data_IF_213844383594
#
_entry.id   IF_213844383594
#
_cell.length_a   1.000
_cell.length_b   1.000
_cell.length_c   1.000
_cell.angle_alpha   90.00
_cell.angle_beta   90.00
_cell.angle_gamma   90.00
#
_symmetry.space_group_name_H-M   'P 1'
#
loop_
_entity.id
_entity.type
_entity.pdbx_description
1 polymer ?
#
# COMPACT_ATOMS: atom_id res chain seq x y z
N UNK A 1 1.54 -24.22 -12.60
CA UNK A 1 1.00 -23.85 -11.21
C UNK A 1 0.56 -22.67 -11.40
N UNK A 2 -0.62 -22.68 -11.24
CA UNK A 2 -2.12 -21.74 -11.27
C UNK A 2 -3.54 -22.54 -11.66
N UNK A 3 -3.92 -22.95 -10.59
CA UNK A 3 -5.47 -23.71 -10.01
C UNK A 3 -5.96 -23.63 -9.04
N UNK A 4 -5.03 -22.82 -8.21
CA UNK A 4 -5.71 -22.74 -6.96
C UNK A 4 -5.95 -21.33 -5.89
N UNK A 5 -6.97 -20.41 -6.83
CA UNK A 5 -7.35 -19.67 -6.13
C UNK A 5 -8.83 -19.25 -6.90
N UNK A 6 -9.89 -20.66 -7.05
CA UNK A 6 -10.73 -20.20 -6.75
C UNK A 6 -11.74 -21.59 -6.15
N UNK A 7 -11.61 -21.72 -4.68
CA UNK A 7 -12.53 -22.82 -4.11
C UNK A 7 -13.03 -21.29 -2.47
N UNK A 8 -12.20 -20.19 -2.06
CA UNK A 8 -12.59 -19.90 -1.29
C UNK A 8 -14.20 -18.85 -1.44
N UNK A 9 -14.63 -19.11 -2.49
CA UNK A 9 -16.21 -18.25 -2.57
C UNK A 9 -17.63 -18.78 -2.83
N UNK A 10 -17.66 -20.13 -2.24
CA UNK A 10 -18.28 -21.36 -1.95
C UNK A 10 -19.04 -21.68 -0.52
N UNK A 11 -18.43 -21.39 0.19
CA UNK A 11 -18.92 -21.46 1.92
C UNK A 11 -19.49 -20.43 2.51
N UNK A 12 -20.60 -19.80 1.38
CA UNK A 12 -21.00 -18.62 2.17
C UNK A 12 -22.29 -18.69 1.60
N UNK A 13 -22.91 -19.98 1.03
CA UNK A 13 -24.41 -20.76 0.64
C UNK A 13 -25.00 -21.44 1.43
N UNK A 14 -25.11 -20.98 2.62
CA UNK A 14 -25.33 -22.25 3.54
C UNK A 14 -26.34 -21.72 4.83
N UNK A 15 -27.52 -21.12 4.94
CA UNK A 15 -28.99 -20.91 5.59
C UNK A 15 -30.49 -20.71 4.47
N UNK A 16 -31.05 -21.14 4.29
CA UNK A 16 -32.59 -21.05 3.94
C UNK A 16 -33.07 -20.78 5.36
N UNK A 17 -33.06 -19.31 5.52
CA UNK A 17 -33.97 -18.39 6.37
C UNK A 17 -35.36 -17.99 5.70
N UNK A 18 -36.37 -18.37 6.10
CA UNK A 18 -37.76 -18.24 5.91
C UNK A 18 -38.16 -16.63 5.30
N UNK A 19 -38.93 -16.19 3.95
CA UNK A 19 -39.34 -15.20 3.87
C UNK A 19 -39.82 -14.40 4.14
N UNK A 20 -39.67 -13.64 5.58
CA UNK A 20 -40.60 -12.66 5.56
C UNK A 20 -39.98 -11.50 4.37
N UNK A 21 -41.08 -10.46 4.37
CA UNK A 21 -41.24 -9.61 3.78
C UNK A 21 -40.16 -8.46 4.31
N UNK A 22 -39.27 -8.48 4.88
CA UNK A 22 -38.59 -7.50 5.07
C UNK A 22 -37.89 -6.19 3.61
N UNK A 23 -38.90 -5.70 4.25
CA UNK A 23 -38.93 -4.14 3.50
C UNK A 23 -37.16 -3.78 3.99
N UNK A 24 -36.64 -4.18 2.70
CA UNK A 24 -34.87 -3.85 2.69
C UNK A 24 -34.72 -2.40 3.73
N UNK A 25 -34.56 -2.21 4.02
CA UNK A 25 -34.09 -0.29 4.08
C UNK A 25 -32.32 -0.82 4.04
N UNK A 26 -32.67 -0.64 2.30
CA UNK A 26 -31.08 -0.21 1.72
C UNK A 26 -30.46 0.39 2.48
N UNK A 27 -30.64 1.68 2.89
CA UNK A 27 -29.89 2.70 3.38
C UNK A 27 -29.27 2.25 4.48
N UNK A 28 -29.90 1.56 5.86
CA UNK A 28 -29.48 1.08 6.69
C UNK A 28 -28.62 0.11 6.83
N UNK A 29 -28.55 -0.88 5.59
CA UNK A 29 -27.42 -1.87 5.51
C UNK A 29 -26.33 -0.62 4.65
N UNK A 30 -26.70 0.03 4.24
CA UNK A 30 -25.48 1.23 2.91
C UNK A 30 -24.62 1.36 4.29
N UNK A 31 -25.41 2.18 5.38
CA UNK A 31 -24.72 2.78 6.59
C UNK A 31 -23.52 1.74 7.18
N UNK A 32 -24.12 0.96 7.86
CA UNK A 32 -23.67 -0.17 8.42
C UNK A 32 -22.17 -1.06 7.35
N UNK A 33 -22.52 -0.99 6.11
CA UNK A 33 -21.17 -1.69 5.69
C UNK A 33 -20.54 -0.34 5.19
N UNK A 34 -20.46 0.75 4.92
CA UNK A 34 -19.95 2.12 4.92
C UNK A 34 -18.94 2.13 6.38
N UNK A 35 -19.69 2.34 7.56
CA UNK A 35 -19.09 1.81 8.97
C UNK A 35 -17.91 1.16 9.11
N UNK A 36 -18.54 -0.29 8.56
CA UNK A 36 -17.74 -1.26 8.87
C UNK A 36 -16.39 -1.36 7.97
N UNK A 37 -16.58 -0.97 6.42
CA UNK A 37 -15.39 -0.67 6.01
C UNK A 37 -14.30 0.40 6.30
N UNK A 38 -14.75 1.38 6.37
CA UNK A 38 -13.86 2.82 7.16
C UNK A 38 -13.09 2.13 8.46
N UNK A 39 -13.89 1.62 9.03
CA UNK A 39 -13.66 1.03 10.26
C UNK A 39 -11.93 0.05 10.97
N UNK A 40 -12.20 -0.75 9.45
CA UNK A 40 -11.36 -1.91 9.03
C UNK A 40 -10.45 -1.64 8.00
N UNK A 41 -11.22 -0.32 7.28
CA UNK A 41 -10.27 -0.17 5.82
C UNK A 41 -8.91 -0.03 6.25
N UNK A 42 -8.92 1.26 7.42
CA UNK A 42 -7.91 2.26 7.67
C UNK A 42 -6.23 1.31 8.34
N UNK A 43 -6.85 0.07 9.35
CA UNK A 43 -6.01 -0.37 9.50
C UNK A 43 -5.78 -1.77 8.85
N UNK A 44 -6.53 -1.98 7.47
CA UNK A 44 -5.90 -2.98 6.21
C UNK A 44 -4.95 -1.74 5.39
N UNK A 45 -5.25 -0.90 4.85
CA UNK A 45 -4.57 0.15 4.18
C UNK A 45 -2.91 0.96 5.03
N UNK A 46 -3.35 0.83 6.41
CA UNK A 46 -2.06 0.88 7.00
C UNK A 46 -0.97 -0.18 7.07
N UNK A 47 -1.51 -1.37 7.51
CA UNK A 47 -0.94 -2.36 7.30
C UNK A 47 0.05 -2.81 5.76
N UNK A 48 -0.69 -2.40 4.82
CA UNK A 48 -0.17 -2.53 3.56
C UNK A 48 0.65 -1.45 2.66
N UNK A 49 0.73 -0.08 3.85
CA UNK A 49 2.23 0.54 3.59
C UNK A 49 3.76 -0.21 4.18
N UNK A 50 2.96 -0.49 5.23
CA UNK A 50 4.40 -1.81 5.51
C UNK A 50 4.67 -2.58 4.78
N UNK A 51 3.97 -3.39 3.86
CA UNK A 51 4.39 -4.91 3.88
C UNK A 51 5.00 -3.79 2.06
N UNK A 52 4.25 -3.21 1.58
CA UNK A 52 4.90 -2.01 0.22
C UNK A 52 6.23 -1.79 0.43
N UNK A 53 6.18 -1.24 1.31
CA UNK A 53 7.84 -0.69 1.77
C UNK A 53 8.71 -1.69 2.19
N UNK A 54 8.78 -3.20 2.68
CA UNK A 54 9.57 -4.29 2.71
C UNK A 54 9.38 -5.19 1.45
N UNK A 55 8.71 -5.12 0.53
CA UNK A 55 8.57 -5.41 -0.81
C UNK A 55 9.84 -4.36 -1.44
N UNK A 56 9.54 -2.95 -1.80
CA UNK A 56 10.23 -2.55 -2.08
C UNK A 56 12.05 -2.43 -1.68
N UNK A 57 12.05 -2.63 -0.42
CA UNK A 57 13.86 -2.98 0.13
C UNK A 57 14.07 -4.10 -0.13
N UNK A 58 13.27 -4.89 -0.63
CA UNK A 58 13.78 -6.52 -0.53
C UNK A 58 14.44 -6.10 -2.22
N UNK A 59 13.39 -5.89 -3.08
CA UNK A 59 14.04 -5.34 -4.42
C UNK A 59 14.71 -4.76 -4.85
N UNK A 60 14.78 -3.34 -3.77
CA UNK A 60 15.87 -2.72 -3.84
C UNK A 60 17.43 -3.31 -3.43
N UNK A 61 17.86 -3.95 -2.53
CA UNK A 61 18.47 -4.39 -1.89
C UNK A 61 19.39 -5.74 -3.08
N UNK A 62 18.12 -6.32 -3.95
CA UNK A 62 18.60 -6.89 -5.23
C UNK A 62 19.11 -5.67 -6.92
N UNK A 63 18.66 -5.03 -6.57
CA UNK A 63 19.28 -3.41 -7.31
C UNK A 63 20.72 -3.24 -6.66
N UNK A 64 21.11 -2.90 -5.58
CA UNK A 64 22.38 -2.63 -5.10
C UNK A 64 23.13 -3.91 -5.15
N UNK A 65 22.92 -5.39 -4.84
CA UNK A 65 23.85 -6.17 -5.23
C UNK A 65 24.92 -6.27 -7.24
N UNK A 66 23.69 -5.90 -7.46
CA UNK A 66 23.33 -6.42 -9.05
C UNK A 66 25.00 -5.40 -9.57
N UNK A 67 24.22 -3.69 -8.81
CA UNK A 67 24.89 -2.14 -9.17
C UNK A 67 26.17 -2.47 -8.48
N UNK A 68 26.25 -3.63 -7.08
CA UNK A 68 28.03 -3.18 -6.55
C UNK A 68 28.61 -4.32 -7.55
N UNK A 69 28.21 -5.12 -8.34
CA UNK A 69 28.82 -5.98 -8.58
C UNK A 69 29.55 -5.52 -10.37
N UNK A 70 28.70 -4.84 -10.99
CA UNK A 70 29.29 -3.65 -11.73
C UNK A 70 30.59 -2.63 -11.44
N UNK A 71 29.78 -2.32 -10.69
CA UNK A 71 30.98 -1.06 -9.53
C UNK A 71 32.26 -1.86 -9.44
N UNK A 72 32.34 -3.19 -8.75
CA UNK A 72 33.64 -3.91 -8.94
C UNK A 72 34.35 -4.21 -10.33
N UNK A 73 33.85 -4.62 -11.41
CA UNK A 73 34.09 -4.80 -12.70
C UNK A 73 34.67 -3.56 -13.16
N UNK A 74 34.02 -2.23 -12.61
CA UNK A 74 34.47 -0.85 -13.57
C UNK A 74 35.92 -0.52 -12.52
N UNK A 75 35.91 -1.11 -11.16
CA UNK A 75 36.98 -0.73 -10.57
C UNK A 75 38.63 -1.88 -10.91
N UNK A 76 37.99 -2.90 -11.65
CA UNK A 76 39.29 -4.22 -12.07
C UNK A 76 39.57 -3.38 -12.92
N UNK A 77 39.30 -2.49 -13.57
CA UNK A 77 39.77 -1.81 -15.12
C UNK A 77 39.19 -0.97 -15.38
N UNK A 78 40.20 -0.46 -16.10
CA UNK A 78 39.49 0.87 -16.71
C UNK A 78 38.79 1.47 -18.12
N UNK A 79 38.83 0.40 -18.92
CA UNK A 79 38.26 -0.20 -20.11
C UNK A 79 37.21 -1.26 -19.77
N UNK A 80 36.67 -1.56 -18.62
CA UNK A 80 36.04 -2.64 -18.45
C UNK A 80 34.50 -2.26 -18.33
N UNK A 81 34.30 -1.01 -18.11
CA UNK A 81 33.21 -0.33 -18.29
C UNK A 81 33.15 1.28 -19.11
N UNK A 82 33.60 0.71 -20.42
CA UNK A 82 33.57 1.47 -21.58
C UNK A 82 32.28 1.91 -22.33
N UNK A 83 32.01 2.57 -22.36
CA UNK A 83 30.63 2.57 -23.26
C UNK A 83 30.56 3.13 -24.80
N UNK A 84 29.95 2.36 -25.31
CA UNK A 84 29.77 2.35 -26.84
C UNK A 84 29.20 3.69 -27.06
N UNK A 85 29.15 4.24 -28.96
CA UNK A 85 28.24 5.03 -29.17
C UNK A 85 26.68 5.56 -28.64
N UNK A 86 25.72 3.97 -28.76
CA UNK A 86 24.77 3.87 -28.12
C UNK A 86 24.33 4.34 -26.44
N UNK A 87 25.67 4.60 -25.88
CA UNK A 87 25.57 4.62 -24.34
C UNK A 87 25.45 3.11 -23.39
N UNK A 88 25.47 2.62 -24.26
CA UNK A 88 25.57 0.67 -23.54
C UNK A 88 27.07 0.42 -22.95
N UNK A 89 27.08 -0.32 -22.39
CA UNK A 89 28.09 -1.13 -21.94
C UNK A 89 28.86 -2.11 -22.89
N UNK A 90 30.22 -1.62 -23.54
CA UNK A 90 30.64 -2.29 -24.61
C UNK A 90 31.24 -3.99 -24.17
N UNK A 91 31.34 -3.62 -22.87
CA UNK A 91 31.05 -5.22 -22.35
C UNK A 91 29.99 -5.78 -21.83
N UNK A 92 29.21 -7.40 -22.63
CA UNK A 92 28.41 -7.56 -22.31
C UNK A 92 27.96 -7.90 -21.32
N UNK A 93 28.52 -8.47 -20.36
CA UNK A 93 28.39 -8.76 -18.78
C UNK A 93 28.63 -7.35 -17.81
N UNK A 94 28.97 -6.26 -18.09
CA UNK A 94 28.27 -5.24 -17.50
C UNK A 94 26.89 -4.40 -18.20
N UNK A 95 26.72 -5.14 -18.97
CA UNK A 95 25.83 -4.41 -19.58
C UNK A 95 24.40 -5.17 -19.13
N UNK A 96 24.65 -6.97 -18.97
CA UNK A 96 23.55 -7.66 -18.21
C UNK A 96 23.40 -7.36 -17.01
N UNK A 97 24.45 -6.61 -15.65
CA UNK A 97 24.32 -6.79 -14.54
C UNK A 97 23.37 -5.09 -14.39
N UNK A 98 24.05 -3.91 -15.44
CA UNK A 98 23.44 -2.78 -15.41
C UNK A 98 21.89 -2.98 -15.59
N UNK A 99 21.29 -3.29 -16.87
CA UNK A 99 20.42 -3.94 -17.25
C UNK A 99 19.58 -4.56 -15.98
N UNK A 100 19.77 -5.64 -15.07
CA UNK A 100 18.85 -6.09 -14.00
C UNK A 100 19.08 -5.22 -12.95
N UNK A 101 20.18 -4.77 -12.70
CA UNK A 101 20.09 -3.73 -12.24
C UNK A 101 18.45 -2.66 -11.95
N UNK A 102 19.48 -2.14 -12.95
CA UNK A 102 17.70 -1.08 -13.25
C UNK A 102 16.13 -1.44 -13.28
N UNK A 103 16.22 -2.58 -13.75
CA UNK A 103 14.70 -3.86 -13.58
C UNK A 103 14.28 -3.99 -12.37
N UNK A 104 15.08 -4.10 -11.53
CA UNK A 104 14.68 -4.20 -9.51
C UNK A 104 14.42 -2.68 -9.78
N UNK A 105 15.39 -2.08 -9.66
CA UNK A 105 15.18 -0.36 -9.37
C UNK A 105 13.82 -0.34 -9.93
N UNK A 106 12.98 -0.52 -11.38
CA UNK A 106 11.79 -0.34 -11.45
C UNK A 106 10.62 -0.80 -10.68
N UNK A 107 10.93 -1.89 -10.40
CA UNK A 107 10.07 -2.33 -9.55
C UNK A 107 9.91 -2.12 -8.22
N UNK A 108 10.98 -1.79 -7.06
CA UNK A 108 11.30 -1.31 -6.20
C UNK A 108 10.11 0.14 -6.46
N UNK A 109 10.40 0.93 -7.06
CA UNK A 109 9.53 1.94 -7.58
C UNK A 109 8.15 2.25 -7.76
N UNK A 110 7.76 0.63 -8.20
CA UNK A 110 6.35 0.64 -8.01
C UNK A 110 5.79 0.13 -6.79
N UNK A 111 6.55 -0.28 -6.02
CA UNK A 111 5.91 -0.71 -4.62
C UNK A 111 6.32 0.96 -3.83
N UNK A 112 6.85 1.44 -4.03
CA UNK A 112 6.96 2.91 -3.18
C UNK A 112 6.00 3.73 -3.49
N UNK A 113 5.48 4.04 -4.87
CA UNK A 113 4.18 4.45 -5.83
C UNK A 113 3.27 3.70 -4.72
N UNK A 114 2.86 2.28 -5.23
CA UNK A 114 1.75 1.94 -4.00
C UNK A 114 1.84 1.94 -2.74
N UNK A 115 2.97 2.43 -1.95
CA UNK A 115 2.76 2.91 -0.41
C UNK A 115 2.06 4.17 0.00
N UNK A 116 2.54 4.66 -1.03
CA UNK A 116 2.53 6.36 -0.95
C UNK A 116 1.11 6.97 -1.30
N UNK A 117 0.65 5.90 -1.98
CA UNK A 117 -0.84 5.54 -2.47
C UNK A 117 -1.59 4.97 -1.17
N UNK A 118 -1.10 4.07 -1.06
CA UNK A 118 -1.97 3.39 0.51
C UNK A 118 -1.78 4.08 1.90
N UNK A 119 -0.97 5.15 1.53
CA UNK A 119 -0.69 6.03 3.15
C UNK A 119 -1.83 6.99 2.77
N UNK A 120 -1.78 7.69 1.97
CA UNK A 120 -2.77 8.50 0.88
C UNK A 120 -4.22 7.66 1.31
N UNK A 121 -4.40 6.82 1.07
CA UNK A 121 -6.03 5.71 1.55
C UNK A 121 -6.12 5.93 2.74
N UNK A 122 -4.95 5.17 3.15
CA UNK A 122 -4.67 5.60 4.88
C UNK A 122 -5.17 7.00 5.57
N UNK A 123 -4.62 7.61 5.26
CA UNK A 123 -4.92 9.00 5.78
C UNK A 123 -6.58 9.73 5.45
N UNK A 124 -7.04 9.38 4.52
CA UNK A 124 -8.22 9.96 4.01
C UNK A 124 -9.54 8.95 4.73
N UNK A 125 -9.05 7.49 4.88
CA UNK A 125 -10.15 6.44 5.95
C UNK A 125 -10.02 7.15 7.28
N UNK A 126 -9.15 7.57 7.78
CA UNK A 126 -8.88 8.04 9.51
C UNK A 126 -9.53 9.25 9.44
N UNK A 127 -9.08 10.24 8.38
CA UNK A 127 -10.34 11.91 8.63
C UNK A 127 -11.82 10.87 7.82
N UNK A 128 -12.29 10.43 7.86
CA UNK A 128 -13.64 9.20 7.54
C UNK A 128 -14.63 9.13 8.64
N UNK A 129 -13.29 8.61 9.09
CA UNK A 129 -13.59 7.55 10.88
C UNK A 129 -13.73 8.66 11.71
N UNK A 130 -13.30 9.83 11.91
CA UNK A 130 -13.07 10.78 12.68
C UNK A 130 -14.81 11.41 12.89
N UNK A 131 -15.50 10.82 13.87
CA UNK A 131 -17.02 11.51 14.17
C UNK A 131 -16.61 12.58 15.32
N UNK A 132 -17.08 14.13 15.05
CA UNK A 132 -17.20 14.92 16.08
C UNK A 132 -18.36 14.84 16.39
N UNK A 133 -18.17 14.22 18.14
CA UNK A 133 -19.12 14.76 19.15
C UNK A 133 -19.81 13.96 19.63
N UNK A 134 -19.82 12.21 19.54
CA UNK A 134 -20.62 11.65 20.35
C UNK A 134 -19.62 10.35 21.32
N UNK A 135 -19.00 11.18 22.08
CA UNK A 135 -18.61 10.63 23.44
C UNK A 135 -19.69 9.48 23.94
N UNK A 136 -19.14 8.63 24.75
CA UNK A 136 -20.42 7.52 24.98
C UNK A 136 -21.28 8.31 26.11
N UNK A 137 -22.18 8.06 26.32
CA UNK A 137 -23.63 9.32 27.26
C UNK A 137 -23.28 9.38 28.34
N UNK A 138 -22.15 8.43 28.46
CA UNK A 138 -22.00 8.46 30.64
C UNK A 138 -21.00 8.90 31.05
N UNK A 139 -20.07 9.78 30.19
CA UNK A 139 -19.42 11.40 30.63
C UNK A 139 -19.90 11.83 31.55
N UNK A 140 -19.86 12.55 32.82
CA UNK A 140 -20.40 13.46 33.36
C UNK A 140 -19.96 14.80 33.06
N UNK A 141 -18.96 14.89 31.99
CA UNK A 141 -18.66 16.41 31.64
C UNK A 141 -19.44 16.64 29.96
N UNK A 142 -20.10 17.75 29.41
CA UNK A 142 -20.58 17.82 28.52
C UNK A 142 -19.02 18.58 27.91
N UNK A 143 -19.46 18.43 26.69
CA UNK A 143 -17.99 18.72 25.52
C UNK A 143 -17.51 20.51 26.20
N UNK A 144 -16.49 20.61 26.87
CA UNK A 144 -16.04 22.08 27.34
C UNK A 144 -16.01 22.97 25.88
N UNK A 145 -17.02 23.84 25.71
CA UNK A 145 -17.02 24.97 24.49
C UNK A 145 -15.63 26.11 25.00
N UNK A 146 -14.41 25.89 24.93
CA UNK A 146 -13.84 27.21 24.66
C UNK A 146 -13.73 28.11 23.81
N UNK A 147 -14.44 28.84 24.31
CA UNK A 147 -14.70 30.28 23.20
C UNK A 147 -13.39 31.04 23.35
N UNK A 148 -12.80 31.20 22.24
CA UNK A 148 -11.30 32.18 21.79
C UNK A 148 -12.01 33.87 21.86
N UNK A 149 -11.68 34.53 22.86
CA UNK A 149 -11.86 35.58 22.89
C UNK A 149 -11.01 36.26 22.00
N UNK A 150 -11.06 36.66 20.35
CA UNK A 150 -10.11 37.58 19.70
C UNK A 150 -10.50 38.85 20.10
N UNK A 151 -9.69 39.63 21.08
CA UNK A 151 -9.75 40.97 21.18
C UNK A 151 -9.22 41.91 20.19
N UNK A 152 -10.04 42.52 19.14
CA UNK A 152 -9.53 43.58 18.17
C UNK A 152 -9.82 44.64 18.61
#
# INVERSE_FOLDING_TARGET
>A
MMRSMILCVLLLGGAAARLSAQVRDVSGQRQSFQRAVVHNGKWLTAASVAALIMFAEREHSHSRRDWNALLDICRSAQDACALGPDGRYVRSDAEQLYQRSRSYDRRANRWLIGAQASLLATTALFIIDLHPGEGPGNIPFAPMRVGVRIAF
#
